data_IF_408728447599
#
_entry.id   IF_408728447599
#
_cell.length_a   1.000
_cell.length_b   1.000
_cell.length_c   1.000
_cell.angle_alpha   90.00
_cell.angle_beta   90.00
_cell.angle_gamma   90.00
#
_symmetry.space_group_name_H-M   'P 1'
#
loop_
_entity.id
_entity.type
_entity.pdbx_description
1 polymer ?
#
# COMPACT_ATOMS: atom_id res chain seq x y z
N UNK A 1 5.47 -5.06 -12.47
CA UNK A 1 4.46 -4.15 -12.73
C UNK A 1 3.30 -4.14 -12.34
N UNK A 2 3.06 -5.06 -12.84
CA UNK A 2 1.33 -5.42 -12.53
C UNK A 2 1.06 -5.22 -11.29
N UNK A 3 1.56 -5.99 -10.32
CA UNK A 3 1.17 -6.26 -8.99
C UNK A 3 1.47 -5.23 -8.11
N UNK A 4 2.68 -4.87 -8.45
CA UNK A 4 2.85 -3.46 -7.92
C UNK A 4 2.16 -1.94 -7.90
N UNK A 5 1.70 -1.77 -8.90
CA UNK A 5 0.47 -1.13 -9.18
C UNK A 5 -1.03 -1.63 -8.46
N UNK A 6 -1.33 -2.48 -8.90
CA UNK A 6 -2.49 -2.89 -8.14
C UNK A 6 -2.22 -2.74 -6.94
N UNK A 7 -1.08 -3.20 -5.88
CA UNK A 7 -0.96 -2.65 -4.83
C UNK A 7 -1.08 -1.15 -4.06
N UNK A 8 -0.80 -0.52 -4.89
CA UNK A 8 -0.44 0.49 -4.70
C UNK A 8 -2.17 1.55 -4.99
N UNK A 9 -2.34 1.15 -6.08
CA UNK A 9 -4.18 1.57 -6.49
C UNK A 9 -5.03 1.33 -5.37
N UNK A 10 -4.79 -0.07 -4.90
CA UNK A 10 -5.66 -0.25 -3.64
C UNK A 10 -5.65 0.19 -2.37
N UNK A 11 -4.64 0.55 -2.07
CA UNK A 11 -4.25 1.35 -1.02
C UNK A 11 -4.31 2.92 -1.06
N UNK A 12 -4.09 3.64 -2.20
CA UNK A 12 -4.68 4.69 -2.39
C UNK A 12 -6.55 4.92 -2.37
N UNK A 13 -7.19 3.85 -3.02
CA UNK A 13 -8.25 4.00 -2.79
C UNK A 13 -9.03 3.31 -1.51
N UNK A 14 -8.13 2.14 -0.83
CA UNK A 14 -8.67 2.03 0.48
C UNK A 14 -8.88 3.49 1.35
N UNK A 15 -7.26 4.25 1.37
CA UNK A 15 -7.31 5.39 1.59
C UNK A 15 -8.53 6.51 1.37
N UNK A 16 -8.71 6.44 0.41
CA UNK A 16 -10.31 7.69 -0.73
C UNK A 16 -11.15 7.27 0.60
N UNK A 17 -11.59 6.01 0.02
CA UNK A 17 -13.15 5.23 0.94
C UNK A 17 -12.62 5.65 2.04
N UNK A 18 -12.01 5.29 2.97
CA UNK A 18 -11.74 5.95 4.70
C UNK A 18 -12.24 7.63 4.80
N UNK A 19 -11.82 8.10 4.09
CA UNK A 19 -11.49 9.67 4.02
C UNK A 19 -13.31 9.78 3.60
N UNK A 20 -14.19 9.10 2.55
CA UNK A 20 -15.44 9.48 2.34
C UNK A 20 -16.00 8.67 3.51
N UNK A 21 -15.83 7.72 4.10
CA UNK A 21 -16.29 7.30 5.05
C UNK A 21 -16.53 8.32 6.77
N UNK A 22 -15.30 9.37 6.69
CA UNK A 22 -15.12 9.94 7.65
C UNK A 22 -16.27 11.63 7.26
N UNK A 23 -16.89 11.53 6.15
CA UNK A 23 -17.56 12.58 5.73
C UNK A 23 -17.39 13.47 5.04
N UNK A 24 -15.82 13.15 4.55
CA UNK A 24 -14.86 14.23 4.00
C UNK A 24 -15.69 14.22 2.70
N UNK A 25 -15.89 15.48 2.11
CA UNK A 25 -16.08 15.77 0.51
C UNK A 25 -14.99 15.33 -0.19
N UNK A 26 -15.56 14.30 -1.74
CA UNK A 26 -14.71 13.82 -2.47
C UNK A 26 -13.80 14.56 -2.87
N UNK A 27 -13.35 15.70 -2.89
CA UNK A 27 -11.93 16.40 -3.31
C UNK A 27 -11.19 16.12 -2.37
N UNK A 28 -11.56 16.95 -1.11
CA UNK A 28 -10.82 16.57 0.27
C UNK A 28 -10.39 15.22 0.73
N UNK A 29 -11.20 14.23 0.04
CA UNK A 29 -11.00 13.17 1.04
C UNK A 29 -9.82 12.33 -0.30
N UNK A 30 -9.95 12.56 -1.79
CA UNK A 30 -8.70 12.77 -2.68
C UNK A 30 -7.41 13.39 -2.23
N UNK A 31 -7.71 15.05 -2.20
CA UNK A 31 -6.39 15.35 -1.63
C UNK A 31 -5.49 14.68 -0.15
N UNK A 32 -6.69 14.41 0.84
CA UNK A 32 -6.31 13.61 1.48
C UNK A 32 -5.19 12.18 1.87
N UNK A 33 -5.94 11.37 0.37
CA UNK A 33 -5.23 10.01 0.46
C UNK A 33 -4.00 10.39 -0.15
N UNK A 34 -3.85 11.32 -1.21
CA UNK A 34 -2.67 11.85 -1.75
C UNK A 34 -1.38 12.20 -1.36
N UNK A 35 -2.00 13.10 -0.38
CA UNK A 35 -0.72 13.63 1.16
C UNK A 35 -0.46 12.75 1.65
N UNK A 36 -1.54 11.64 2.41
CA UNK A 36 -0.56 10.90 3.19
C UNK A 36 0.05 9.11 2.48
N UNK A 37 -1.46 8.98 1.51
CA UNK A 37 -0.23 7.34 1.08
C UNK A 37 -0.12 7.97 -0.31
N UNK A 38 0.12 8.89 -1.43
CA UNK A 38 1.32 9.06 -2.41
C UNK A 38 2.67 9.36 -1.77
N UNK A 39 2.71 9.82 -0.59
CA UNK A 39 4.63 9.94 -0.28
C UNK A 39 5.13 8.63 0.06
N UNK A 40 3.91 7.82 0.53
CA UNK A 40 4.01 6.52 1.03
C UNK A 40 4.81 5.53 -0.49
N UNK A 41 3.48 6.01 -1.42
CA UNK A 41 3.77 4.90 -3.10
C UNK A 41 4.95 4.90 -3.32
N UNK A 42 5.47 6.41 -3.69
CA UNK A 42 6.54 7.21 -3.87
C UNK A 42 7.44 6.84 -3.64
N UNK A 43 7.94 6.67 -1.85
CA UNK A 43 8.94 6.52 -0.88
C UNK A 43 9.49 4.78 -1.53
N UNK A 44 8.39 3.70 -1.47
CA UNK A 44 8.61 2.66 -1.47
C UNK A 44 8.86 2.49 -3.25
N UNK A 45 7.98 3.21 -4.34
CA UNK A 45 8.77 3.35 -5.59
C UNK A 45 10.29 3.45 -5.54
N UNK A 46 10.72 4.58 -5.25
CA UNK A 46 12.14 4.60 -4.76
C UNK A 46 13.11 3.76 -4.61
N UNK A 47 12.81 3.15 -3.57
CA UNK A 47 13.14 2.01 -2.66
C UNK A 47 13.22 1.00 -3.54
N UNK A 48 12.75 0.38 -4.71
CA UNK A 48 12.79 -0.94 -5.35
C UNK A 48 13.33 -0.17 -6.55
N UNK A 49 13.46 1.20 -7.60
CA UNK A 49 14.10 1.41 -8.22
C UNK A 49 15.50 1.53 -7.90
N UNK A 50 15.89 1.97 -6.74
CA UNK A 50 17.50 1.86 -6.00
C UNK A 50 18.04 0.21 -6.13
N UNK A 51 16.94 -0.55 -5.66
CA UNK A 51 17.22 -1.88 -5.44
C UNK A 51 17.75 -2.43 -6.87
N UNK A 52 16.84 -2.25 -7.66
CA UNK A 52 17.35 -2.23 -9.48
C UNK A 52 18.44 -1.99 -9.90
N UNK A 53 18.87 -0.64 -9.63
CA UNK A 53 19.84 0.32 -9.80
C UNK A 53 21.25 -0.46 -9.13
N UNK A 54 20.95 -1.12 -7.91
CA UNK A 54 22.16 -2.15 -7.60
C UNK A 54 22.50 -2.94 -8.43
N UNK A 55 21.87 -3.50 -9.05
CA UNK A 55 21.93 -5.04 -9.84
C UNK A 55 23.12 -4.36 -11.16
N UNK A 56 22.93 -3.37 -11.35
CA UNK A 56 23.64 -2.96 -12.47
C UNK A 56 25.07 -2.66 -11.99
N UNK A 57 25.24 -2.27 -10.46
CA UNK A 57 26.81 -2.08 -10.09
C UNK A 57 27.28 -3.40 -9.97
N UNK A 58 26.76 -4.52 -9.64
CA UNK A 58 26.76 -6.25 -9.65
C UNK A 58 27.09 -6.72 -11.38
N UNK A 59 26.89 -5.65 -12.54
CA UNK A 59 27.75 -5.52 -13.64
C UNK A 59 26.93 -7.15 -14.53
N UNK A 60 26.19 -7.62 -14.16
CA UNK A 60 25.42 -9.34 -14.51
C UNK A 60 24.56 -8.76 -15.88
N UNK A 61 25.70 -8.53 -16.90
CA UNK A 61 25.17 -8.41 -18.26
C UNK A 61 24.16 -8.89 -18.55
N UNK A 62 23.37 -9.97 -18.91
CA UNK A 62 22.34 -10.61 -19.01
C UNK A 62 21.15 -9.93 -18.10
N UNK A 63 21.71 -9.41 -16.96
CA UNK A 63 20.32 -8.87 -15.88
C UNK A 63 19.90 -7.32 -16.28
N UNK A 64 20.66 -6.94 -16.74
CA UNK A 64 20.90 -5.16 -17.38
C UNK A 64 19.50 -5.19 -18.21
N UNK A 65 19.42 -5.83 -19.18
CA UNK A 65 18.00 -5.47 -19.57
C UNK A 65 16.85 -5.49 -18.68
N UNK A 66 17.07 -6.63 -18.49
CA UNK A 66 16.03 -6.88 -17.18
C UNK A 66 15.98 -5.83 -16.24
N UNK A 67 16.70 -5.06 -15.48
CA UNK A 67 16.91 -4.36 -14.50
C UNK A 67 16.39 -2.88 -14.93
N UNK A 68 16.61 -2.57 -16.19
CA UNK A 68 16.29 -1.14 -17.01
C UNK A 68 14.90 -1.20 -17.25
N UNK A 69 14.34 -2.58 -17.81
CA UNK A 69 13.25 -2.78 -17.96
C UNK A 69 12.20 -2.38 -16.86
N UNK A 70 12.50 -3.45 -15.95
CA UNK A 70 11.10 -3.77 -14.79
C UNK A 70 12.11 -2.26 -14.05
N UNK A 71 12.68 -1.37 -13.39
CA UNK A 71 13.05 -0.10 -13.12
C UNK A 71 11.77 0.75 -14.03
N UNK A 72 11.85 0.99 -15.27
CA UNK A 72 10.95 2.17 -16.11
C UNK A 72 9.64 1.86 -15.62
N UNK A 73 9.04 0.40 -15.87
CA UNK A 73 7.98 -0.35 -15.41
C UNK A 73 7.43 0.55 -14.09
N UNK A 74 7.99 0.24 -12.66
CA UNK A 74 7.81 0.91 -11.59
C UNK A 74 7.75 2.48 -11.30
N UNK A 75 8.78 3.12 -12.17
CA UNK A 75 8.81 4.60 -12.29
C UNK A 75 7.41 4.97 -13.07
N UNK A 76 7.26 4.42 -13.95
CA UNK A 76 5.95 4.62 -15.38
C UNK A 76 4.40 3.94 -14.08
N UNK A 77 4.71 3.03 -13.26
CA UNK A 77 3.37 2.48 -12.59
C UNK A 77 2.97 3.16 -11.22
N UNK A 78 4.07 3.71 -10.53
CA UNK A 78 4.33 4.83 -9.62
C UNK A 78 3.51 6.39 -9.91
N UNK A 79 4.76 6.47 -11.42
CA UNK A 79 3.68 7.91 -12.04
C UNK A 79 1.94 7.61 -11.98
N UNK A 80 1.80 6.83 -12.81
CA UNK A 80 0.27 6.66 -13.13
C UNK A 80 -0.60 6.61 -11.90
N UNK A 81 0.04 5.91 -10.88
CA UNK A 81 -0.82 5.69 -9.60
C UNK A 81 -0.79 6.81 -8.64
N UNK A 82 0.46 7.83 -9.03
CA UNK A 82 -0.06 9.17 -7.95
C UNK A 82 -0.41 10.34 -8.92
N UNK A 83 -0.84 9.82 -10.22
CA UNK A 83 -1.52 11.05 -11.14
C UNK A 83 -2.68 10.49 -12.03
N UNK A 84 -2.31 9.59 -12.34
CA UNK A 84 -4.41 9.10 -12.76
C UNK A 84 -4.82 8.82 -11.87
N UNK A 85 -4.85 7.89 -10.71
CA UNK A 85 -5.41 7.64 -9.95
C UNK A 85 -6.23 8.60 -9.02
N UNK A 86 -5.57 9.25 -8.65
CA UNK A 86 -6.66 10.55 -8.12
C UNK A 86 -7.14 11.05 -9.06
N UNK A 87 -6.90 11.69 -10.60
CA UNK A 87 -7.67 11.77 -11.58
C UNK A 87 -8.97 11.19 -11.40
N UNK A 88 -8.72 9.44 -11.30
CA UNK A 88 -9.84 9.19 -11.74
C UNK A 88 -10.45 8.98 -10.52
N UNK A 89 -10.12 9.08 -9.36
CA UNK A 89 -10.93 9.09 -8.11
C UNK A 89 -12.03 10.50 -8.06
N UNK A 90 -11.31 11.29 -8.83
CA UNK A 90 -11.66 12.89 -8.50
C UNK A 90 -13.26 12.67 -9.63
N UNK A 91 -12.75 11.85 -10.52
CA UNK A 91 -14.11 12.20 -11.72
C UNK A 91 -15.03 10.60 -11.03
N UNK A 92 -14.60 9.76 -10.96
CA UNK A 92 -15.91 8.83 -10.30
C UNK A 92 -16.16 9.57 -9.04
N UNK A 93 -15.99 10.16 -7.94
CA UNK A 93 -16.75 10.85 -6.96
C UNK A 93 -16.85 9.75 -6.13
N UNK A 94 -18.49 9.91 -5.55
CA UNK A 94 -19.09 9.40 -4.46
C UNK A 94 -19.88 7.86 -4.84
N UNK A 95 -19.45 7.67 -6.25
CA UNK A 95 -19.67 6.29 -6.61
C UNK A 95 -18.77 5.14 -6.75
N UNK A 96 -17.40 5.76 -5.87
CA UNK A 96 -16.00 4.92 -5.21
C UNK A 96 -16.47 3.87 -4.10
N UNK A 97 -17.38 4.33 -3.49
CA UNK A 97 -18.70 4.00 -2.27
C UNK A 97 -19.85 3.22 -2.66
N UNK A 98 -20.47 1.74 -2.32
CA UNK A 98 -20.76 1.22 -2.30
C UNK A 98 -22.14 1.77 -2.09
N UNK A 99 -23.43 1.68 -2.57
CA UNK A 99 -24.90 1.95 -2.46
C UNK A 99 -25.02 2.15 -0.93
N UNK A 100 -25.10 0.72 -0.58
CA UNK A 100 -24.63 0.22 1.25
C UNK A 100 -24.29 1.13 2.10
N UNK A 101 -23.02 1.79 1.55
CA UNK A 101 -22.11 2.49 2.30
C UNK A 101 -22.24 3.52 2.44
N UNK A 102 -22.81 4.13 1.35
CA UNK A 102 -23.51 5.42 1.23
C UNK A 102 -24.85 6.18 2.13
N UNK A 103 -25.60 4.77 1.87
CA UNK A 103 -26.71 4.54 2.75
C UNK A 103 -26.25 5.05 4.18
N UNK A 104 -25.30 4.11 4.55
CA UNK A 104 -25.13 3.86 5.89
C UNK A 104 -24.39 5.23 6.70
N UNK A 105 -23.83 5.71 6.21
CA UNK A 105 -23.07 7.06 6.04
C UNK A 105 -24.01 8.40 6.45
N UNK A 106 -25.27 7.95 5.34
CA UNK A 106 -26.58 9.38 5.64
C UNK A 106 -26.92 8.87 6.75
N UNK A 107 -27.16 7.64 7.28
CA UNK A 107 -27.81 7.35 8.21
C UNK A 107 -27.25 7.38 9.92
N UNK A 108 -26.12 7.28 9.64
CA UNK A 108 -25.53 6.86 11.36
C UNK A 108 -24.56 7.84 10.93
N UNK A 109 -24.00 8.87 10.62
CA UNK A 109 -23.15 9.75 10.17
C UNK A 109 -21.95 8.89 10.59
N UNK A 110 -20.41 9.83 10.49
CA UNK A 110 -19.23 9.67 10.48
C UNK A 110 -18.76 8.23 11.26
N UNK A 111 -18.81 7.37 11.29
CA UNK A 111 -18.08 6.25 12.20
C UNK A 111 -16.43 6.32 11.94
N UNK A 112 -15.94 6.16 13.49
CA UNK A 112 -14.47 5.89 13.16
C UNK A 112 -14.36 4.37 12.96
N UNK A 113 -13.46 4.05 12.25
CA UNK A 113 -13.40 2.54 11.81
C UNK A 113 -12.34 1.73 13.24
N UNK A 114 -13.01 1.58 13.80
CA UNK A 114 -12.50 0.60 15.38
C UNK A 114 -12.05 -0.51 14.66
N UNK A 115 -10.75 -1.35 15.13
CA UNK A 115 -10.04 -2.06 14.40
C UNK A 115 -11.22 -2.92 15.22
N UNK A 116 -11.96 -4.17 14.77
CA UNK A 116 -13.49 -5.20 15.13
C UNK A 116 -12.84 -6.16 14.32
N UNK A 117 -12.31 -7.45 15.16
CA UNK A 117 -12.45 -8.53 14.47
C UNK A 117 -11.03 -9.41 14.82
N UNK A 118 -10.74 -10.32 14.33
CA UNK A 118 -10.08 -11.50 14.57
C UNK A 118 -8.31 -10.98 14.45
N UNK A 119 -8.51 -10.21 13.42
CA UNK A 119 -7.04 -9.26 13.10
C UNK A 119 -6.93 -8.39 14.39
N UNK A 120 -7.39 -7.58 15.23
CA UNK A 120 -7.54 -6.85 16.44
C UNK A 120 -6.90 -7.53 17.30
N UNK A 121 -7.91 -8.71 17.56
CA UNK A 121 -7.49 -9.62 18.65
C UNK A 121 -5.70 -10.08 18.45
N UNK A 122 -5.35 -10.43 17.12
CA UNK A 122 -4.29 -10.77 17.20
C UNK A 122 -3.56 -10.29 17.38
N UNK A 123 -3.59 -8.90 16.62
CA UNK A 123 -2.31 -7.75 17.04
C UNK A 123 -2.26 -7.03 18.28
N UNK A 124 -3.12 -7.40 19.07
CA UNK A 124 -3.37 -7.49 20.66
C UNK A 124 -2.28 -8.37 21.34
N UNK A 125 -2.48 -9.92 20.81
CA UNK A 125 -2.06 -10.56 21.55
C UNK A 125 -0.15 -10.40 21.00
N UNK A 126 -0.34 -10.34 19.67
CA UNK A 126 1.50 -10.11 19.11
C UNK A 126 1.98 -8.79 20.28
N UNK A 127 1.11 -8.01 20.51
CA UNK A 127 1.74 -6.57 21.10
C UNK A 127 2.15 -7.41 23.08
N UNK A 128 1.02 -8.30 23.29
CA UNK A 128 1.32 -8.94 24.76
C UNK A 128 2.73 -9.74 24.76
N UNK A 129 3.21 -10.35 23.71
CA UNK A 129 4.57 -11.12 23.73
C UNK A 129 5.31 -10.78 22.46
N UNK A 130 5.75 -9.36 22.53
CA UNK A 130 6.75 -9.37 21.78
C UNK A 130 7.88 -9.84 21.50
N UNK A 131 8.20 -10.31 23.07
CA UNK A 131 9.79 -10.69 22.82
C UNK A 131 9.96 -12.27 22.75
N UNK A 132 8.66 -12.83 22.85
CA UNK A 132 8.69 -14.01 22.56
C UNK A 132 8.63 -14.58 21.12
N UNK A 133 7.71 -14.10 20.64
CA UNK A 133 6.81 -13.85 19.14
C UNK A 133 8.03 -13.78 18.34
N UNK A 134 9.21 -12.54 18.62
CA UNK A 134 10.08 -11.92 18.10
C UNK A 134 11.66 -13.54 17.60
N UNK A 135 11.60 -13.45 19.51
CA UNK A 135 12.91 -14.88 19.30
C UNK A 135 12.43 -16.14 18.35
N UNK A 136 10.80 -16.50 18.39
CA UNK A 136 10.38 -17.72 17.69
C UNK A 136 10.87 -17.23 16.09
N UNK A 137 10.07 -15.77 15.72
CA UNK A 137 10.48 -15.87 14.24
C UNK A 137 11.80 -15.78 13.80
N UNK A 138 12.81 -15.26 14.88
CA UNK A 138 14.26 -15.17 14.44
C UNK A 138 14.48 -16.98 14.54
N UNK A 139 14.91 -17.66 15.27
CA UNK A 139 14.88 -19.24 15.39
C UNK A 139 14.29 -19.61 14.23
N UNK A 140 13.27 -19.09 13.74
CA UNK A 140 12.72 -19.90 12.88
C UNK A 140 13.36 -19.63 11.60
N UNK A 141 13.86 -18.23 10.72
CA UNK A 141 14.62 -17.94 9.57
C UNK A 141 15.93 -18.10 10.04
N UNK A 142 16.71 -18.62 11.25
CA UNK A 142 17.79 -18.64 11.23
C UNK A 142 17.96 -20.18 10.39
N UNK A 143 16.86 -21.42 11.34
CA UNK A 143 16.90 -22.80 10.92
C UNK A 143 16.96 -22.77 9.56
N UNK A 144 15.78 -21.50 9.01
CA UNK A 144 15.53 -22.35 7.28
C UNK A 144 16.48 -21.73 6.14
N UNK A 145 17.49 -20.88 6.93
CA UNK A 145 18.51 -20.06 6.45
C UNK A 145 19.89 -21.18 6.89
N UNK A 146 20.12 -21.81 7.47
CA UNK A 146 21.01 -22.91 7.65
C UNK A 146 21.07 -23.73 6.69
N UNK A 147 20.36 -24.43 5.56
CA UNK A 147 20.49 -25.43 4.89
C UNK A 147 20.72 -25.03 3.42
N UNK A 148 21.23 -23.15 3.07
CA UNK A 148 21.40 -22.22 2.18
C UNK A 148 22.84 -21.76 2.74
N UNK A 149 23.33 -22.00 3.20
CA UNK A 149 24.65 -21.28 3.65
C UNK A 149 25.56 -22.54 4.04
#
# INVERSE_FOLDING_TARGET
GLGVGIDYALFIVTRHRRGLKRGLAVAEAARNAVATTGRAVVFAGATVCIALLGMLILRLSFLNGVAIAASLTVVLTVAASVTLLPALLSFIGPRALSRRERRRLYEHGPQPELPTGLAARWSVFVERHPKLLGAVAMVVMALLALPTL
#
